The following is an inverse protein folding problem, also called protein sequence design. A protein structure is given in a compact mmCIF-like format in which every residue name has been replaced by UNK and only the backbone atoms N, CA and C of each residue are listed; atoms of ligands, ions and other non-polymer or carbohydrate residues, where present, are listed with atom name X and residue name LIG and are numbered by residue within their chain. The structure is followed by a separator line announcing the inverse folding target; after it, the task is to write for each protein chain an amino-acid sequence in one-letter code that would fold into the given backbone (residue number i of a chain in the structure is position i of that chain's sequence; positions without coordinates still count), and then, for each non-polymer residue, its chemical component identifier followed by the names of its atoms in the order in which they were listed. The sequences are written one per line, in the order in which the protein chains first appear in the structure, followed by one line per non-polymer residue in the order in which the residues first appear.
data_IF_607103610038
#
_entry.id   IF_607103610038
#
_cell.length_a   1.000
_cell.length_b   1.000
_cell.length_c   1.000
_cell.angle_alpha   90.00
_cell.angle_beta   90.00
_cell.angle_gamma   90.00
#
_symmetry.space_group_name_H-M   'P 1'
#
loop_
_entity.id
_entity.type
_entity.pdbx_description
1 polymer ?
#
# COMPACT_ATOMS: atom_id res chain seq x y z
N UNK A 1 -0.03 -24.90 14.26
CA UNK A 1 0.37 -24.68 13.58
C UNK A 1 1.85 -23.37 13.69
N UNK A 2 2.83 -23.92 13.52
CA UNK A 2 3.51 -22.75 13.32
C UNK A 2 3.47 -21.56 12.28
N UNK A 3 3.42 -20.94 13.01
CA UNK A 3 3.63 -19.16 12.38
C UNK A 3 4.20 -18.96 11.26
N UNK A 4 3.75 -18.66 9.84
CA UNK A 4 5.06 -18.13 8.94
C UNK A 4 4.50 -16.75 8.79
N UNK A 5 5.90 -15.88 8.76
CA UNK A 5 5.73 -14.32 8.39
C UNK A 5 5.05 -14.28 7.07
N UNK A 6 4.24 -13.12 6.72
CA UNK A 6 3.70 -12.95 5.52
C UNK A 6 4.63 -12.35 4.67
N UNK A 7 5.63 -11.97 5.05
CA UNK A 7 7.12 -10.93 4.81
C UNK A 7 7.79 -12.31 3.95
N UNK A 8 7.88 -12.89 4.08
CA UNK A 8 8.92 -14.09 3.38
C UNK A 8 8.62 -14.57 2.06
N UNK A 9 7.48 -14.04 1.60
CA UNK A 9 6.87 -14.46 0.34
C UNK A 9 6.17 -13.49 -0.18
N UNK A 10 6.93 -12.37 -0.18
CA UNK A 10 6.49 -10.62 -0.77
C UNK A 10 5.59 -11.15 -2.02
N UNK A 11 6.44 -11.71 -3.14
CA UNK A 11 5.97 -11.92 -4.35
C UNK A 11 4.58 -11.69 -5.38
N UNK A 12 4.08 -12.00 -4.71
CA UNK A 12 2.47 -11.52 -5.23
C UNK A 12 1.86 -10.32 -4.65
N UNK A 13 2.31 -9.76 -3.70
CA UNK A 13 2.18 -8.62 -3.60
C UNK A 13 3.14 -7.64 -4.31
N UNK A 14 4.30 -7.74 -4.42
CA UNK A 14 5.28 -7.06 -5.89
C UNK A 14 4.44 -7.00 -7.20
N UNK A 15 3.72 -8.37 -7.38
CA UNK A 15 3.62 -8.77 -8.98
C UNK A 15 2.02 -7.66 -9.01
N UNK A 16 1.41 -8.01 -7.95
CA UNK A 16 -0.28 -7.25 -8.18
C UNK A 16 0.16 -5.62 -7.62
N UNK A 17 0.73 -4.85 -7.38
CA UNK A 17 1.37 -3.46 -7.46
C UNK A 17 1.71 -3.31 -8.74
N UNK A 18 2.81 -3.98 -9.48
CA UNK A 18 3.40 -3.66 -11.27
C UNK A 18 2.36 -3.55 -11.59
N UNK A 19 1.46 -4.48 -11.82
CA UNK A 19 -0.09 -4.84 -12.56
C UNK A 19 -0.68 -3.35 -12.63
N UNK A 20 -1.16 -3.25 -10.84
CA UNK A 20 -1.98 -2.01 -10.96
C UNK A 20 -1.69 -1.18 -11.33
N UNK A 21 -0.07 -0.36 -11.62
CA UNK A 21 0.61 0.42 -11.91
C UNK A 21 0.44 0.76 -13.63
N UNK A 22 0.39 -0.94 -14.14
CA UNK A 22 0.74 -0.67 -15.57
C UNK A 22 -0.70 -0.65 -15.66
N UNK A 23 -1.79 -1.18 -15.45
CA UNK A 23 -2.99 -1.02 -15.52
C UNK A 23 -3.52 0.53 -15.44
N UNK A 24 -3.06 1.38 -14.40
CA UNK A 24 -3.37 1.89 -14.40
C UNK A 24 -2.63 3.16 -15.48
N UNK A 25 -1.39 3.00 -15.82
CA UNK A 25 -1.10 4.54 -16.55
C UNK A 25 -1.76 3.65 -18.26
N UNK A 26 -2.28 2.40 -18.69
CA UNK A 26 -2.59 2.47 -19.79
C UNK A 26 -4.11 2.52 -19.63
N UNK A 27 -5.31 3.03 -18.41
CA UNK A 27 -6.14 3.75 -18.34
C UNK A 27 -5.98 5.31 -19.00
N UNK A 28 -4.68 5.62 -18.08
CA UNK A 28 -4.76 7.37 -18.16
C UNK A 28 -4.24 8.05 -19.37
N UNK A 29 -3.65 7.10 -20.19
CA UNK A 29 -3.50 7.16 -21.61
C UNK A 29 -5.32 7.01 -22.62
N UNK A 30 -5.36 5.65 -22.19
CA UNK A 30 -6.93 5.39 -23.03
C UNK A 30 -7.85 6.73 -22.56
N UNK A 31 -8.03 7.44 -21.36
CA UNK A 31 -8.64 8.74 -21.05
C UNK A 31 -8.68 9.76 -22.27
N UNK A 32 -7.20 9.98 -22.05
CA UNK A 32 -6.65 11.01 -22.47
C UNK A 32 -6.70 11.16 -23.91
N UNK A 33 -6.65 10.10 -24.38
CA UNK A 33 -6.87 10.15 -26.07
C UNK A 33 -8.92 10.13 -25.92
N UNK A 34 -9.26 9.56 -25.32
CA UNK A 34 -10.55 9.27 -25.35
C UNK A 34 -11.44 11.08 -25.45
N UNK A 35 -10.40 12.08 -24.70
CA UNK A 35 -10.92 13.71 -24.29
C UNK A 35 -10.59 13.78 -25.34
N UNK A 36 -9.42 14.03 -25.85
CA UNK A 36 -8.70 14.29 -27.30
C UNK A 36 -9.48 14.54 -28.43
N UNK A 37 -9.94 12.82 -28.63
CA UNK A 37 -10.82 12.68 -29.83
C UNK A 37 -11.71 13.32 -29.67
N UNK A 38 -12.95 13.38 -28.59
CA UNK A 38 -14.30 13.93 -28.15
C UNK A 38 -14.42 15.33 -28.55
N UNK A 39 -12.84 15.56 -27.84
CA UNK A 39 -13.09 17.21 -28.57
C UNK A 39 -12.84 17.52 -29.90
N UNK A 40 -11.93 16.92 -31.02
CA UNK A 40 -11.79 16.70 -32.07
C UNK A 40 -13.43 16.17 -32.82
N UNK A 41 -13.92 15.26 -32.65
CA UNK A 41 -15.41 15.36 -33.27
C UNK A 41 -16.64 16.66 -32.72
N UNK A 42 -16.34 17.41 -31.74
CA UNK A 42 -17.14 18.20 -31.35
C UNK A 42 -16.84 19.32 -32.40
N UNK A 43 -15.50 19.41 -32.35
CA UNK A 43 -15.12 20.97 -32.86
C UNK A 43 -15.51 20.59 -34.99
N UNK A 44 -15.87 19.37 -35.33
CA UNK A 44 -15.79 19.27 -36.53
C UNK A 44 -17.08 19.02 -36.63
N UNK A 45 -18.19 19.11 -36.06
CA UNK A 45 -19.56 17.98 -36.08
C UNK A 45 -20.52 18.52 -35.42
N UNK A 46 -20.49 19.37 -34.33
CA UNK A 46 -21.02 20.09 -32.80
C UNK A 46 -22.12 20.62 -33.93
N UNK A 47 -22.30 21.40 -34.97
CA UNK A 47 -23.18 22.63 -35.64
C UNK A 47 -24.44 21.59 -36.08
N UNK A 48 -23.96 20.53 -36.58
CA UNK A 48 -25.37 19.82 -37.57
C UNK A 48 -25.28 18.54 -36.73
N UNK A 49 -24.69 18.30 -35.59
CA UNK A 49 -25.06 17.12 -34.43
C UNK A 49 -24.39 17.54 -33.12
N UNK A 50 -26.03 17.87 -32.01
CA UNK A 50 -25.10 18.48 -31.09
C UNK A 50 -24.72 17.48 -29.72
N UNK A 51 -25.28 16.19 -30.49
CA UNK A 51 -24.48 14.79 -29.59
C UNK A 51 -22.88 14.79 -29.34
N UNK A 52 -22.22 15.63 -30.46
CA UNK A 52 -21.14 15.49 -30.21
C UNK A 52 -20.22 16.39 -29.17
N UNK A 53 -21.14 17.35 -29.29
CA UNK A 53 -20.63 18.41 -28.06
C UNK A 53 -21.55 17.81 -27.09
N UNK A 54 -22.14 17.31 -26.68
CA UNK A 54 -22.42 16.35 -25.30
C UNK A 54 -21.71 15.08 -25.11
N UNK A 55 -20.73 14.36 -25.81
CA UNK A 55 -20.05 13.96 -25.46
C UNK A 55 -18.47 14.28 -24.95
N UNK A 56 -17.85 15.62 -25.96
CA UNK A 56 -17.42 16.28 -25.27
C UNK A 56 -17.27 17.09 -23.71
N UNK A 57 -18.16 17.31 -23.45
CA UNK A 57 -18.66 17.68 -22.13
C UNK A 57 -18.41 17.03 -21.23
N UNK A 58 -19.16 15.57 -21.65
CA UNK A 58 -18.96 14.65 -20.29
C UNK A 58 -17.75 14.61 -19.76
N UNK A 59 -16.75 13.98 -21.10
CA UNK A 59 -15.77 13.65 -21.28
C UNK A 59 -14.88 14.73 -20.67
N UNK A 60 -14.86 16.10 -20.42
CA UNK A 60 -14.04 16.68 -20.04
C UNK A 60 -14.45 16.98 -18.02
N UNK A 61 -15.97 16.79 -17.76
CA UNK A 61 -16.27 16.74 -16.69
C UNK A 61 -15.64 15.16 -15.71
N UNK A 62 -15.43 14.29 -16.66
CA UNK A 62 -14.99 12.92 -15.78
C UNK A 62 -13.61 12.89 -15.90
N UNK A 63 -12.86 13.62 -16.92
CA UNK A 63 -11.02 13.68 -16.86
C UNK A 63 -10.56 14.19 -15.28
N UNK A 64 -11.05 14.99 -14.79
CA UNK A 64 -10.50 15.64 -13.28
C UNK A 64 -10.57 14.58 -12.22
N UNK A 65 -12.09 13.80 -12.23
CA UNK A 65 -12.54 12.95 -11.47
C UNK A 65 -11.58 11.68 -11.62
N UNK A 66 -11.34 11.27 -12.52
CA UNK A 66 -10.00 10.66 -13.16
C UNK A 66 -8.58 10.82 -12.38
N UNK A 67 -8.28 12.13 -13.08
CA UNK A 67 -7.27 12.27 -12.06
C UNK A 67 -7.00 12.21 -10.42
N UNK A 68 -8.00 13.01 -10.23
CA UNK A 68 -7.98 12.85 -8.58
C UNK A 68 -8.38 11.80 -8.44
N UNK A 69 -8.79 10.49 -8.84
CA UNK A 69 -8.84 9.12 -8.24
C UNK A 69 -7.56 8.70 -8.13
N UNK A 70 -6.74 8.85 -9.62
CA UNK A 70 -4.84 8.54 -9.61
C UNK A 70 -4.36 9.10 -8.53
N UNK A 71 -4.55 10.27 -8.67
CA UNK A 71 -3.96 11.32 -7.40
C UNK A 71 -3.92 10.77 -6.16
N UNK A 72 -4.90 10.02 -5.52
CA UNK A 72 -5.07 9.68 -4.44
C UNK A 72 -4.78 8.11 -4.11
N UNK A 73 -4.80 7.31 -5.02
CA UNK A 73 -4.10 6.20 -5.47
C UNK A 73 -2.41 6.22 -5.13
N UNK A 74 -2.17 7.13 -5.80
CA UNK A 74 -0.32 7.37 -5.94
C UNK A 74 -0.08 8.19 -4.35
N UNK A 75 -1.07 8.80 -3.75
CA UNK A 75 -0.52 9.54 -2.47
C UNK A 75 -0.58 8.58 -1.15
N UNK A 76 -1.36 7.43 -1.43
CA UNK A 76 -1.61 6.42 -0.94
C UNK A 76 -0.92 5.46 -0.97
N UNK A 77 -0.49 5.26 -1.76
CA UNK A 77 0.68 4.38 -2.29
C UNK A 77 2.06 4.81 -2.00
N UNK A 78 2.54 6.07 -1.56
CA UNK A 78 3.48 6.68 -1.12
C UNK A 78 3.55 6.70 0.33
N UNK A 79 2.28 7.27 0.95
CA UNK A 79 2.26 6.79 2.24
C UNK A 79 2.59 5.52 2.83
N UNK A 80 2.04 4.83 2.34
CA UNK A 80 1.84 3.70 2.76
C UNK A 80 3.52 2.92 2.40
N UNK A 81 4.23 2.92 1.50
CA UNK A 81 5.91 3.00 1.82
C UNK A 81 6.53 3.60 2.53
N UNK A 82 5.80 4.76 2.86
CA UNK A 82 6.75 5.58 3.94
C UNK A 82 6.64 4.54 5.26
N UNK A 83 5.09 4.05 5.40
CA UNK A 83 4.50 3.66 6.80
C UNK A 83 5.23 1.85 7.06
N UNK A 84 5.11 1.38 6.01
CA UNK A 84 5.83 0.20 5.73
C UNK A 84 7.73 -0.01 6.23
N UNK A 85 8.26 1.48 5.61
CA UNK A 85 9.43 1.54 6.13
C UNK A 85 9.47 2.33 7.33
N UNK A 86 8.65 2.81 8.12
CA UNK A 86 8.98 2.75 9.59
C UNK A 86 8.82 1.42 10.26
N UNK A 87 7.33 0.48 9.99
CA UNK A 87 7.04 -0.49 10.60
C UNK A 87 9.00 -1.41 10.54
N UNK A 88 9.51 -1.61 9.81
CA UNK A 88 10.72 -2.06 9.57
C UNK A 88 11.88 -1.35 10.09
N UNK A 89 12.12 -0.17 10.33
CA UNK A 89 13.41 0.50 10.95
C UNK A 89 13.20 0.98 12.07
N UNK A 90 11.95 1.11 12.93
CA UNK A 90 11.63 1.54 14.25
C UNK A 90 10.93 -0.09 14.70
N UNK A 91 9.94 -0.60 14.22
CA UNK A 91 9.34 -1.50 15.39
C UNK A 91 10.01 -3.30 15.17
N UNK A 92 10.39 -3.30 13.71
CA UNK A 92 11.25 -4.83 13.32
C UNK A 92 12.80 -4.68 14.19
N UNK A 93 13.46 -3.66 13.88
CA UNK A 93 14.14 -3.25 14.73
C UNK A 93 14.54 -3.13 16.18
N UNK A 94 13.57 -3.09 16.72
CA UNK A 94 13.49 -2.89 18.29
C UNK A 94 13.39 -4.56 18.70
N UNK A 95 12.91 -5.09 18.16
CA UNK A 95 13.65 -7.10 18.53
C UNK A 95 14.88 -6.66 18.80
N UNK A 96 15.45 -6.51 17.96
CA UNK A 96 17.32 -6.78 17.84
C UNK A 96 17.71 -6.11 19.53
N UNK A 97 17.13 -4.84 19.47
CA UNK A 97 17.97 -4.46 21.39
C UNK A 97 17.18 -5.08 22.40
N UNK A 98 16.63 -6.01 22.53
CA UNK A 98 16.11 -6.72 23.57
C UNK A 98 17.14 -7.28 24.20
N UNK A 99 17.33 -6.71 25.62
CA UNK A 99 18.88 -7.52 26.48
C UNK A 99 17.99 -7.47 27.71
N UNK A 100 16.52 -6.92 28.55
CA UNK A 100 16.05 -7.24 29.73
C UNK A 100 14.66 -7.60 29.49
N UNK A 101 13.99 -7.96 30.32
CA UNK A 101 12.37 -8.54 30.04
C UNK A 101 11.62 -7.46 30.17
N UNK A 102 12.14 -6.34 30.98
CA UNK A 102 11.39 -4.40 30.47
C UNK A 102 11.45 -4.46 29.06
N UNK A 103 12.57 -4.59 28.11
CA UNK A 103 12.66 -4.09 26.64
C UNK A 103 11.61 -5.35 25.83
N UNK A 104 11.34 -6.53 26.28
CA UNK A 104 10.84 -7.64 25.68
C UNK A 104 9.06 -6.94 25.97
N UNK A 105 8.98 -6.18 26.92
CA UNK A 105 7.72 -5.78 27.19
C UNK A 105 7.39 -4.33 26.71
N UNK A 106 8.76 -3.50 26.19
CA UNK A 106 8.23 -2.36 26.06
C UNK A 106 7.99 -3.04 24.38
N UNK A 107 8.79 -3.59 23.66
CA UNK A 107 8.63 -3.96 22.42
C UNK A 107 6.84 -4.57 22.24
N UNK A 108 6.42 -5.09 22.96
CA UNK A 108 5.01 -5.37 23.08
C UNK A 108 4.12 -4.13 23.04
N UNK A 109 4.56 -3.42 23.79
CA UNK A 109 4.01 -2.05 23.78
C UNK A 109 4.11 -1.71 22.67
N UNK A 110 4.65 -1.42 22.08
CA UNK A 110 5.24 -0.61 20.73
C UNK A 110 4.31 -1.14 19.30
N UNK A 111 4.52 -2.75 19.65
CA UNK A 111 3.89 -3.18 18.34
C UNK A 111 2.51 -3.29 18.70
N UNK A 112 1.82 -3.25 19.50
CA UNK A 112 0.51 -2.70 20.27
C UNK A 112 -0.34 -1.10 19.55
N UNK A 113 1.03 -0.10 20.16
CA UNK A 113 0.40 1.08 19.30
C UNK A 113 0.82 0.76 18.21
N UNK A 114 1.89 0.74 17.76
CA UNK A 114 1.59 0.62 15.82
C UNK A 114 0.02 0.15 15.37
N UNK A 115 0.14 -1.50 15.78
CA UNK A 115 -1.55 -1.45 15.47
C UNK A 115 -2.69 -0.51 15.83
N UNK A 116 -2.91 0.03 16.70
CA UNK A 116 -3.47 0.78 16.62
C UNK A 116 -3.57 2.28 16.41
N UNK A 117 -2.17 2.18 15.31
CA UNK A 117 -2.17 3.97 14.69
C UNK A 117 -3.29 4.29 13.11
N UNK A 118 -3.29 4.83 13.24
CA UNK A 118 -4.10 5.52 11.80
C UNK A 118 -3.56 5.14 10.39
N UNK A 119 -3.99 3.91 9.73
CA UNK A 119 -3.67 2.98 8.71
C UNK A 119 -3.90 4.49 7.23
N UNK A 120 -2.53 4.00 6.43
CA UNK A 120 -2.57 4.71 5.33
C UNK A 120 -3.69 5.02 4.19
N UNK A 121 -4.60 3.84 4.43
CA UNK A 121 -5.87 3.87 3.49
C UNK A 121 -6.77 4.65 3.99
N UNK A 122 -7.00 5.44 5.25
CA UNK A 122 -8.08 5.72 5.44
C UNK A 122 -8.00 6.99 5.07
N UNK A 123 -6.82 7.82 4.95
CA UNK A 123 -6.44 8.97 4.75
C UNK A 123 -6.71 9.19 3.55
N UNK A 124 -7.17 8.47 2.14
CA UNK A 124 -7.19 8.65 0.98
C UNK A 124 -8.52 8.15 0.71
N UNK A 125 -8.94 8.79 -0.45
CA UNK A 125 -10.58 8.53 -0.88
C UNK A 125 -10.25 7.38 -2.25
N UNK A 126 -10.27 5.93 -2.26
CA UNK A 126 -10.19 4.92 -2.99
C UNK A 126 -11.21 4.41 -3.60
N UNK A 127 -12.56 5.00 -2.90
CA UNK A 127 -13.80 4.54 -3.25
C UNK A 127 -13.73 4.37 -5.04
N UNK A 128 -13.24 5.36 -5.73
CA UNK A 128 -13.00 4.69 -7.23
C UNK A 128 -12.06 4.11 -8.28
N UNK A 129 -10.99 3.65 -6.82
CA UNK A 129 -10.03 2.81 -7.32
C UNK A 129 -10.15 1.29 -6.46
N UNK A 130 -11.20 0.50 -6.94
CA UNK A 130 -10.92 -0.61 -6.10
C UNK A 130 -10.03 -1.46 -6.07
N UNK A 131 -9.28 -1.66 -7.17
CA UNK A 131 -8.15 -2.39 -7.15
C UNK A 131 -6.91 -2.23 -6.59
N UNK A 132 -6.71 -0.72 -6.73
CA UNK A 132 -5.49 -0.10 -5.48
C UNK A 132 -6.09 -0.33 -3.96
N UNK A 133 -7.23 -0.23 -3.51
CA UNK A 133 -7.83 -0.49 -2.48
C UNK A 133 -7.49 -1.34 -1.93
N UNK A 134 -8.37 -2.17 -2.62
CA UNK A 134 -7.86 -3.87 -2.37
C UNK A 134 -6.89 -4.53 -1.81
N UNK A 135 -5.86 -3.81 -3.06
CA UNK A 135 -4.46 -4.16 -2.46
C UNK A 135 -3.49 -3.45 -0.96
N UNK A 136 -3.81 -2.56 -0.92
CA UNK A 136 -3.53 -1.34 -0.03
C UNK A 136 -3.85 -2.10 1.30
N UNK A 137 -5.32 -2.10 1.66
CA UNK A 137 -5.75 -2.96 2.23
C UNK A 137 -4.83 -4.06 2.74
N UNK A 138 -5.05 -5.09 1.92
CA UNK A 138 -3.63 -6.17 1.77
C UNK A 138 -2.98 -6.38 2.37
N UNK A 139 -1.93 -5.63 2.22
CA UNK A 139 -0.60 -4.91 2.66
C UNK A 139 -1.11 -4.76 3.94
N UNK A 140 -1.77 -3.81 4.43
CA UNK A 140 -1.54 -3.34 5.74
C UNK A 140 -2.17 -4.34 6.45
N UNK A 141 -2.46 -5.11 6.46
CA UNK A 141 -3.06 -6.41 7.31
C UNK A 141 -1.62 -7.44 7.50
N UNK A 142 -0.91 -7.23 6.45
CA UNK A 142 0.40 -8.00 6.45
C UNK A 142 0.81 -7.73 8.01
N UNK A 143 1.71 -5.94 8.36
CA UNK A 143 1.92 -6.05 9.32
C UNK A 143 1.15 -5.55 10.22
N UNK A 144 -0.05 -5.56 10.21
CA UNK A 144 -0.46 -6.10 11.73
C UNK A 144 -0.72 -7.51 12.04
N UNK A 145 -0.42 -8.53 10.96
CA UNK A 145 -0.55 -9.71 11.51
C UNK A 145 1.23 -10.01 11.94
N UNK A 146 1.90 -9.88 11.32
CA UNK A 146 3.51 -9.76 12.27
C UNK A 146 3.46 -8.95 13.49
N UNK A 147 2.66 -7.67 13.62
CA UNK A 147 2.79 -6.96 15.07
C UNK A 147 1.90 -8.02 15.92
N UNK A 148 1.08 -8.24 15.46
CA UNK A 148 0.23 -9.38 16.34
C UNK A 148 1.21 -10.37 16.73
N UNK A 149 1.95 -11.64 15.75
CA UNK A 149 2.25 -12.33 16.03
C UNK A 149 3.95 -11.74 17.02
N UNK A 150 4.71 -11.04 16.58
CA UNK A 150 5.44 -10.76 17.68
C UNK A 150 4.88 -10.11 19.17
N UNK A 151 3.73 -9.48 18.94
CA UNK A 151 3.32 -9.69 20.32
C UNK A 151 2.84 -10.87 21.40
N UNK A 152 2.20 -11.37 20.54
CA UNK A 152 1.66 -12.95 21.12
C UNK A 152 2.85 -14.10 21.72
N UNK A 153 3.89 -14.19 20.48
CA UNK A 153 4.97 -14.81 21.18
C UNK A 153 5.85 -14.35 22.10
N UNK A 154 5.70 -12.73 22.76
CA UNK A 154 6.69 -12.33 23.85
C UNK A 154 6.09 -12.51 25.03
N UNK A 155 4.13 -12.24 25.02
CA UNK A 155 3.06 -12.68 26.02
C UNK A 155 3.03 -13.50 26.48
N UNK A 156 3.23 -14.74 25.33
CA UNK A 156 2.91 -15.85 25.88
C UNK A 156 4.40 -17.09 26.04
N UNK A 157 5.05 -16.73 26.08
CA UNK A 157 6.32 -17.28 26.45
C UNK A 157 6.99 -16.70 28.09
N UNK A 158 7.22 -17.79 28.54
CA UNK A 158 7.57 -18.11 30.02
C UNK A 158 9.14 -18.03 29.73
N UNK A 159 9.76 -17.86 28.79
CA UNK A 159 11.25 -17.52 28.56
C UNK A 159 11.36 -16.87 27.51
N UNK A 160 11.42 -15.19 27.63
CA UNK A 160 11.43 -14.24 26.78
C UNK A 160 12.72 -14.08 25.65
N UNK A 161 13.81 -14.99 26.51
CA UNK A 161 15.22 -14.84 25.92
C UNK A 161 15.02 -15.81 24.51
N UNK A 162 14.55 -17.05 24.99
CA UNK A 162 13.89 -17.97 23.86
C UNK A 162 12.75 -17.24 22.62
N UNK A 163 12.03 -16.48 23.20
CA UNK A 163 11.21 -16.25 22.15
C UNK A 163 11.90 -15.19 20.98
N UNK A 164 12.35 -14.00 21.96
CA UNK A 164 13.30 -13.05 20.65
C UNK A 164 14.50 -13.54 19.83
N UNK A 165 15.20 -14.97 20.56
CA UNK A 165 15.43 -15.83 19.72
C UNK A 165 15.14 -16.42 18.78
N UNK A 166 13.81 -16.57 18.69
CA UNK A 166 13.06 -17.26 17.92
C UNK A 166 12.76 -16.56 16.41
N UNK A 167 12.27 -15.13 17.06
CA UNK A 167 12.17 -13.72 16.24
C UNK A 167 12.99 -13.59 15.49
N UNK A 168 14.48 -13.35 16.32
CA UNK A 168 15.58 -12.94 15.46
C UNK A 168 16.08 -13.83 14.19
N UNK A 169 15.56 -15.03 14.15
CA UNK A 169 15.88 -16.11 13.38
C UNK A 169 15.73 -15.39 12.18
N UNK A 170 14.19 -15.48 11.60
CA UNK A 170 13.38 -15.17 10.43
C UNK A 170 13.53 -13.32 10.46
N UNK A 171 13.99 -12.59 11.49
CA UNK A 171 13.53 -11.33 11.20
C UNK A 171 14.64 -10.56 9.84
N UNK A 172 15.89 -10.58 9.25
CA UNK A 172 16.48 -10.39 7.56
C UNK A 172 15.42 -10.68 7.01
N UNK A 173 15.09 -11.82 6.90
CA UNK A 173 14.00 -11.73 5.85
C UNK A 173 12.80 -11.50 5.96
N UNK A 174 12.05 -11.24 7.17
CA UNK A 174 11.11 -10.43 7.21
C UNK A 174 10.97 -8.81 6.85
N UNK A 175 11.99 -8.45 7.37
CA UNK A 175 12.70 -7.10 6.74
C UNK A 175 12.84 -6.76 5.30
N UNK A 176 13.96 -7.88 4.95
CA UNK A 176 13.93 -7.84 3.55
C UNK A 176 12.43 -7.80 2.48
N UNK A 177 11.82 -8.72 2.96
CA UNK A 177 10.09 -8.91 2.78
C UNK A 177 9.32 -7.56 2.50
N UNK A 178 9.55 -7.17 4.01
CA UNK A 178 8.64 -5.22 3.97
C UNK A 178 9.47 -4.51 2.71
N UNK A 179 10.66 -4.37 3.14
CA UNK A 179 11.21 -3.27 1.93
C UNK A 179 11.25 -3.55 0.84
N UNK A 180 11.02 -5.03 0.13
CA UNK A 180 10.65 -5.11 -1.34
C UNK A 180 9.10 -4.62 -1.63
N UNK A 181 8.58 -4.75 -0.43
CA UNK A 181 6.58 -4.56 -0.41
C UNK A 181 6.83 -2.43 -0.57
N UNK A 182 7.39 -2.46 0.19
CA UNK A 182 7.41 -0.72 0.45
C UNK A 182 8.10 -0.10 -0.56
N UNK A 183 9.43 -0.95 -1.28
CA UNK A 183 9.85 0.14 -2.62
C UNK A 183 9.29 -0.54 -3.99
N UNK A 184 8.32 -1.26 -3.97
CA UNK A 184 7.42 -1.57 -4.70
C UNK A 184 5.99 -0.43 -5.11
N UNK A 185 5.70 -0.24 -3.63
CA UNK A 185 4.38 0.80 -3.30
C UNK A 185 5.18 2.35 -3.68
N UNK A 186 6.47 2.56 -3.47
CA UNK A 186 7.44 3.49 -4.06
C UNK A 186 7.24 3.53 -5.35
N UNK A 187 7.82 2.92 -6.34
CA UNK A 187 7.31 2.44 -7.76
C UNK A 187 6.16 2.63 -8.45
N UNK A 188 5.07 2.27 -7.38
CA UNK A 188 4.15 2.07 -8.15
C UNK A 188 3.61 3.81 -8.27
N UNK A 189 3.54 4.54 -6.99
CA UNK A 189 3.57 5.93 -6.47
C UNK A 189 4.28 6.89 -7.63
N UNK A 190 5.54 6.63 -7.60
CA UNK A 190 6.72 7.40 -8.94
C UNK A 190 6.16 7.26 -10.27
N UNK A 191 5.57 5.95 -10.70
CA UNK A 191 5.04 6.04 -12.14
C UNK A 191 3.58 6.25 -12.38
N UNK A 192 3.28 6.58 -11.31
CA UNK A 192 2.07 7.33 -11.25
C UNK A 192 2.01 8.96 -11.53
N UNK A 193 3.39 9.43 -10.59
CA UNK A 193 3.73 10.50 -10.69
C UNK A 193 3.82 11.67 -12.24
#
# INVERSE_FOLDING_TARGET
MSYVSPFLNPGQYITNLNNLSSESIAIDEGVARAVREAREFSNKYSSNFSHAAQLKDTLEQFEPHWTKSLQDSRDCASSMSAWLRRFDSVFLNLINDVGSQQDAQDVIAEFQSFSSEERPTSKYQLGSTPGPKKAFEEIESLAERESKHVSDVLQDSNDWHKAIAELKKDLPNVQNGVKKIADALEKYATKLG
#
